data_IF_174650445329
#
_entry.id   IF_174650445329
#
_cell.length_a   1.000
_cell.length_b   1.000
_cell.length_c   1.000
_cell.angle_alpha   90.00
_cell.angle_beta   90.00
_cell.angle_gamma   90.00
#
_symmetry.space_group_name_H-M   'P 1'
#
loop_
_entity.id
_entity.type
_entity.pdbx_description
1 polymer ?
#
# COMPACT_ATOMS: atom_id res chain seq x y z
N UNK A 1 -8.14 -10.87 14.55
CA UNK A 1 -8.62 -10.51 13.54
C UNK A 1 -9.69 -11.15 12.73
N UNK A 2 -10.74 -11.01 12.53
CA UNK A 2 -11.81 -11.51 12.11
C UNK A 2 -11.41 -12.26 10.62
N UNK A 3 -11.65 -13.80 11.28
CA UNK A 3 -10.65 -14.77 9.83
C UNK A 3 -11.16 -14.02 8.78
N UNK A 4 -11.81 -13.80 7.98
CA UNK A 4 -12.41 -12.93 6.57
C UNK A 4 -11.49 -11.60 6.30
N UNK A 5 -11.73 -10.81 7.55
CA UNK A 5 -10.79 -9.54 7.30
C UNK A 5 -9.22 -9.99 7.56
N UNK A 6 -8.47 -10.74 7.89
CA UNK A 6 -7.55 -10.94 7.51
C UNK A 6 -7.11 -11.91 6.31
N UNK A 7 -7.70 -12.52 5.49
CA UNK A 7 -7.71 -13.02 4.30
C UNK A 7 -7.86 -11.54 3.64
N UNK A 8 -8.61 -10.62 3.78
CA UNK A 8 -9.16 -9.71 2.89
C UNK A 8 -7.92 -8.62 2.70
N UNK A 9 -7.34 -8.15 4.28
CA UNK A 9 -6.27 -7.90 3.98
C UNK A 9 -4.91 -8.33 3.70
N UNK A 10 -4.49 -9.86 3.68
CA UNK A 10 -3.53 -10.34 2.80
C UNK A 10 -3.77 -10.31 1.19
N UNK A 11 -4.99 -10.31 0.73
CA UNK A 11 -5.39 -9.92 -0.64
C UNK A 11 -5.35 -9.23 -0.81
N UNK A 12 -4.99 -7.94 -0.15
CA UNK A 12 -4.97 -6.37 -0.83
C UNK A 12 -3.77 -6.32 -0.97
N UNK A 13 -2.89 -6.88 0.37
CA UNK A 13 -1.68 -6.77 0.19
C UNK A 13 -0.97 -7.26 -1.08
N UNK A 14 -1.27 -8.93 -1.44
CA UNK A 14 -0.65 -9.02 -2.35
C UNK A 14 -1.08 -8.30 -4.09
N UNK A 15 -2.30 -7.60 -3.65
CA UNK A 15 -2.88 -6.80 -5.01
C UNK A 15 -2.01 -5.55 -4.83
N UNK A 16 -1.81 -4.62 -3.68
CA UNK A 16 -0.96 -3.48 -3.74
C UNK A 16 0.77 -4.15 -4.51
N UNK A 17 1.23 -5.56 -3.92
CA UNK A 17 2.28 -5.87 -4.70
C UNK A 17 2.09 -5.71 -6.33
N UNK A 18 1.50 -6.47 -6.64
CA UNK A 18 0.83 -6.68 -8.00
C UNK A 18 0.52 -5.36 -8.50
N UNK A 19 -0.01 -4.45 -8.17
CA UNK A 19 0.24 -3.40 -8.17
C UNK A 19 1.02 -2.51 -9.28
N UNK A 20 2.22 -2.44 -8.45
CA UNK A 20 3.40 -1.69 -8.12
C UNK A 20 4.67 -2.21 -10.08
N UNK A 21 4.01 -3.46 -10.02
CA UNK A 21 4.37 -4.21 -11.60
C UNK A 21 3.64 -4.09 -12.85
N UNK A 22 2.48 -3.10 -12.08
CA UNK A 22 1.50 -2.40 -13.57
C UNK A 22 1.91 -1.13 -13.73
N UNK A 23 2.07 -0.31 -15.43
CA UNK A 23 1.37 1.09 -15.53
C UNK A 23 1.05 1.53 -14.88
N UNK A 24 1.38 2.63 -14.06
CA UNK A 24 0.76 3.86 -13.23
C UNK A 24 0.98 5.23 -13.86
N UNK A 25 1.64 5.75 -14.66
CA UNK A 25 1.51 6.74 -15.57
C UNK A 25 1.97 6.28 -17.09
N UNK A 26 1.44 6.79 -18.10
CA UNK A 26 2.07 7.02 -19.40
C UNK A 26 2.52 8.65 -19.59
N UNK A 27 3.71 9.17 -19.96
CA UNK A 27 4.24 10.33 -20.36
C UNK A 27 4.22 10.30 -21.94
N UNK A 28 3.13 10.50 -22.77
CA UNK A 28 3.03 10.81 -23.87
C UNK A 28 3.94 11.49 -24.71
N UNK A 29 4.29 12.34 -24.39
CA UNK A 29 5.53 13.45 -25.10
C UNK A 29 7.14 12.67 -24.86
N UNK A 30 7.33 11.70 -23.85
CA UNK A 30 8.60 10.88 -24.10
C UNK A 30 8.55 9.39 -24.34
N UNK A 31 6.95 9.09 -24.26
CA UNK A 31 6.42 7.84 -24.41
C UNK A 31 6.95 6.82 -23.21
N UNK A 32 7.56 7.36 -21.98
CA UNK A 32 7.97 6.83 -20.89
C UNK A 32 6.75 6.07 -20.18
N UNK A 33 6.33 5.00 -20.31
CA UNK A 33 5.61 4.17 -18.86
C UNK A 33 6.45 4.33 -17.47
N UNK A 34 5.51 4.95 -16.72
CA UNK A 34 6.48 4.79 -15.04
C UNK A 34 5.49 3.84 -14.48
N UNK A 35 5.91 2.73 -13.39
CA UNK A 35 5.46 2.05 -12.69
C UNK A 35 6.28 2.31 -11.34
N UNK A 36 5.76 1.40 -10.12
CA UNK A 36 6.25 1.19 -9.22
C UNK A 36 7.41 0.43 -9.25
N UNK A 37 8.00 0.26 -10.45
CA UNK A 37 9.14 -0.70 -9.92
C UNK A 37 10.14 -0.09 -10.88
N UNK A 38 9.63 0.82 -12.07
CA UNK A 38 10.43 1.14 -13.17
C UNK A 38 10.02 2.59 -13.38
N UNK A 39 10.76 3.80 -13.39
CA UNK A 39 10.81 5.47 -13.64
C UNK A 39 11.60 5.78 -14.09
N UNK A 40 12.47 4.84 -14.82
CA UNK A 40 13.43 5.13 -16.08
C UNK A 40 13.48 6.35 -16.43
N UNK A 41 14.32 7.46 -16.69
CA UNK A 41 13.85 8.61 -17.64
C UNK A 41 12.80 9.50 -16.50
N UNK A 42 12.52 9.37 -15.71
CA UNK A 42 11.76 10.37 -14.36
C UNK A 42 12.88 10.77 -13.28
N UNK A 43 13.11 11.86 -12.30
CA UNK A 43 13.41 12.22 -11.31
C UNK A 43 11.92 11.50 -10.40
N UNK A 44 11.52 10.54 -10.09
CA UNK A 44 10.47 10.07 -9.34
C UNK A 44 11.17 9.32 -8.69
N UNK A 45 12.50 8.37 -8.86
CA UNK A 45 13.05 7.67 -8.21
C UNK A 45 12.33 5.95 -8.59
N UNK A 46 12.06 4.94 -7.16
CA UNK A 46 11.61 3.67 -7.27
C UNK A 46 10.41 4.04 -6.09
N UNK A 47 9.40 4.50 -6.53
CA UNK A 47 8.32 4.48 -5.64
C UNK A 47 7.35 3.35 -5.45
N UNK A 48 7.48 2.07 -5.79
CA UNK A 48 6.91 1.21 -5.50
C UNK A 48 7.78 0.29 -4.44
N UNK A 49 8.99 0.29 -4.00
CA UNK A 49 9.89 -0.36 -3.26
C UNK A 49 9.41 -0.09 -1.68
N UNK A 50 8.77 0.98 -1.06
CA UNK A 50 8.26 1.12 0.11
C UNK A 50 7.35 0.85 0.74
N UNK A 51 6.06 0.23 -0.84
CA UNK A 51 5.17 -0.42 -0.61
C UNK A 51 5.41 -1.73 0.23
N UNK A 52 6.76 -2.27 -0.75
CA UNK A 52 6.89 -3.25 -0.46
C UNK A 52 7.46 -3.67 1.00
N UNK A 53 8.29 -2.52 1.23
CA UNK A 53 8.54 -2.78 2.61
C UNK A 53 7.76 -3.06 3.89
N UNK A 54 6.69 -1.92 3.62
CA UNK A 54 5.12 -2.00 4.17
C UNK A 54 4.58 -3.26 4.11
N UNK A 55 4.34 -3.88 2.90
CA UNK A 55 3.46 -4.53 2.81
C UNK A 55 4.03 -5.88 3.77
N UNK A 56 5.38 -6.06 3.81
CA UNK A 56 5.93 -7.25 4.35
C UNK A 56 6.15 -6.77 5.83
N UNK A 57 5.99 -5.26 6.40
CA UNK A 57 5.58 -5.57 7.68
C UNK A 57 4.54 -6.06 7.90
N UNK A 58 3.36 -5.60 7.30
CA UNK A 58 2.02 -5.67 7.53
C UNK A 58 1.58 -7.19 7.55
N UNK A 59 2.23 -8.11 6.50
CA UNK A 59 2.00 -9.61 6.92
C UNK A 59 2.33 -9.88 7.88
N UNK A 60 3.90 -9.61 8.41
CA UNK A 60 4.19 -9.92 9.52
C UNK A 60 3.68 -9.64 10.87
N UNK A 61 3.21 -8.71 11.00
CA UNK A 61 2.60 -8.42 11.91
C UNK A 61 0.80 -8.78 12.58
N UNK A 62 0.78 -9.15 11.00
CA UNK A 62 -0.88 -9.48 11.08
C UNK A 62 -0.94 -11.04 11.05
N UNK A 63 -0.15 -11.58 11.41
CA UNK A 63 0.02 -12.95 12.07
C UNK A 63 0.75 -12.88 13.39
N UNK A 64 0.84 -12.14 14.13
CA UNK A 64 0.91 -11.88 15.40
C UNK A 64 0.14 -11.54 16.53
N UNK A 65 -0.18 -12.19 17.03
CA UNK A 65 -1.43 -12.32 18.13
C UNK A 65 -1.22 -11.32 19.43
N UNK A 66 -0.62 -10.39 19.47
CA UNK A 66 -0.22 -9.53 20.28
C UNK A 66 -0.49 -7.93 20.22
N UNK A 67 -0.78 -7.33 21.28
CA UNK A 67 -2.09 -6.21 21.05
C UNK A 67 -1.08 -5.01 20.60
N UNK A 68 0.35 -5.36 21.05
CA UNK A 68 1.13 -4.68 20.62
C UNK A 68 1.62 -4.32 19.42
N UNK A 69 1.75 -5.51 18.43
CA UNK A 69 1.82 -6.05 17.28
C UNK A 69 0.68 -5.16 16.26
N UNK A 70 -0.77 -5.52 16.62
CA UNK A 70 -1.58 -4.68 16.18
C UNK A 70 -1.99 -3.44 15.64
N UNK A 71 -1.23 -2.47 16.87
CA UNK A 71 -1.30 -1.25 17.11
C UNK A 71 0.26 -0.83 16.28
N UNK A 72 0.96 -1.36 16.08
CA UNK A 72 2.19 -1.34 15.09
C UNK A 72 1.87 -1.67 13.86
N UNK A 73 0.71 -2.74 13.51
CA UNK A 73 0.27 -2.65 12.30
C UNK A 73 -0.28 -1.59 11.31
N UNK A 74 -1.19 -0.91 12.33
CA UNK A 74 -2.33 0.34 11.97
C UNK A 74 -1.28 1.16 11.43
N UNK A 75 -0.21 1.68 12.39
CA UNK A 75 0.76 2.63 11.95
C UNK A 75 1.99 2.35 10.92
N UNK A 76 2.04 1.28 10.83
CA UNK A 76 2.94 0.73 9.29
C UNK A 76 1.88 1.03 8.09
N UNK A 77 0.29 0.93 8.04
CA UNK A 77 -0.45 0.70 7.24
C UNK A 77 -0.69 2.15 7.44
N UNK A 78 -0.71 2.99 8.12
CA UNK A 78 -1.55 4.41 7.78
C UNK A 78 0.22 5.32 7.19
N UNK A 79 1.01 4.84 7.36
CA UNK A 79 2.28 5.45 6.37
C UNK A 79 2.18 4.79 4.88
N UNK A 80 2.31 3.67 5.03
CA UNK A 80 1.83 2.78 3.83
C UNK A 80 0.53 3.73 2.38
N UNK A 81 -0.69 3.97 3.30
CA UNK A 81 -1.48 4.90 2.94
C UNK A 81 -1.03 6.77 2.44
N UNK A 82 -0.19 7.03 3.55
CA UNK A 82 0.55 8.54 3.18
C UNK A 82 1.13 8.43 1.86
N UNK A 83 2.18 7.24 1.65
CA UNK A 83 2.82 6.80 1.09
C UNK A 83 2.60 7.39 -0.53
N UNK A 84 1.46 6.22 -0.93
CA UNK A 84 0.14 5.94 -1.50
C UNK A 84 -0.45 7.50 -2.25
N UNK A 85 -0.94 8.03 -1.16
CA UNK A 85 -1.51 9.45 -1.44
C UNK A 85 -0.92 10.33 -2.21
N UNK A 86 1.30 10.41 -1.26
CA UNK A 86 1.97 11.33 -1.82
C UNK A 86 2.49 10.70 -3.38
N UNK A 87 2.43 9.55 -3.83
CA UNK A 87 2.64 8.91 -4.77
C UNK A 87 1.52 9.15 -6.00
N UNK A 88 0.35 9.29 -5.39
CA UNK A 88 -0.66 9.33 -7.06
C UNK A 88 -0.50 11.02 -6.97
N UNK A 89 -0.24 11.95 -6.22
CA UNK A 89 -0.32 13.77 -6.05
C UNK A 89 0.93 13.40 -7.00
N UNK A 90 1.91 12.95 -7.12
CA UNK A 90 3.58 13.77 -7.53
C UNK A 90 3.37 12.72 -8.82
N UNK A 91 3.02 11.17 -9.07
CA UNK A 91 2.87 11.06 -10.39
C UNK A 91 1.83 11.82 -11.61
N UNK A 92 0.63 12.71 -11.08
CA UNK A 92 -0.38 12.72 -11.37
C UNK A 92 -0.46 14.32 -12.00
N UNK A 93 0.55 15.11 -10.79
CA UNK A 93 0.98 16.39 -11.44
C UNK A 93 1.42 16.36 -12.65
N UNK A 94 0.82 17.56 -13.22
CA UNK A 94 1.57 18.34 -14.60
C UNK A 94 2.59 19.07 -14.25
N UNK A 95 3.66 18.92 -15.39
CA UNK A 95 5.13 19.48 -14.92
C UNK A 95 5.21 19.92 -16.61
N UNK A 96 6.13 21.06 -16.17
CA UNK A 96 6.46 21.46 -17.49
C UNK A 96 5.85 21.87 -18.64
N UNK A 97 4.33 21.65 -18.66
CA UNK A 97 3.39 21.83 -19.30
C UNK A 97 2.76 20.41 -20.11
N UNK A 98 3.48 19.73 -19.57
CA UNK A 98 2.78 17.70 -19.98
C UNK A 98 2.22 17.29 -18.87
N UNK A 99 0.80 16.55 -19.21
CA UNK A 99 0.35 16.01 -17.93
C UNK A 99 0.23 14.60 -17.80
N UNK A 100 0.64 13.89 -17.44
CA UNK A 100 0.81 12.64 -17.02
C UNK A 100 -0.75 11.83 -17.14
N UNK A 101 -1.04 10.55 -18.09
CA UNK A 101 -2.23 9.90 -18.27
C UNK A 101 -1.99 9.13 -17.08
N UNK A 102 -2.95 8.87 -16.43
CA UNK A 102 -3.27 7.91 -14.95
C UNK A 102 -3.59 6.20 -15.90
N UNK A 103 -3.46 5.36 -15.19
CA UNK A 103 -3.64 4.21 -15.52
C UNK A 103 -3.81 3.57 -14.37
N UNK A 104 -5.03 2.19 -14.77
CA UNK A 104 -5.55 1.51 -13.69
C UNK A 104 -4.66 1.09 -12.74
N UNK A 105 -3.19 0.77 -12.77
CA UNK A 105 -2.02 0.77 -11.74
C UNK A 105 -2.24 1.36 -10.76
N UNK A 106 -2.20 3.07 -11.02
CA UNK A 106 -1.70 3.41 -9.91
C UNK A 106 -3.22 3.54 -9.06
N UNK A 107 -4.54 3.49 -9.60
CA UNK A 107 -5.95 3.40 -9.12
C UNK A 107 -5.66 2.08 -7.97
N UNK A 108 -5.38 1.20 -8.84
CA UNK A 108 -5.22 -0.14 -8.19
C UNK A 108 -4.47 -0.22 -6.62
N UNK A 109 -3.61 0.73 -6.65
CA UNK A 109 -1.93 0.85 -5.53
C UNK A 109 -3.15 1.63 -4.45
N UNK A 110 -3.76 2.44 -4.82
CA UNK A 110 -4.33 3.68 -3.72
C UNK A 110 -5.66 3.06 -3.23
N UNK A 111 -6.30 1.92 -4.13
CA UNK A 111 -7.43 1.13 -3.48
C UNK A 111 -7.17 0.16 -2.63
N UNK A 112 -5.84 -0.96 -3.27
CA UNK A 112 -4.99 -1.61 -2.32
C UNK A 112 -4.33 -1.78 -1.12
N UNK A 113 -4.09 -0.19 -0.98
CA UNK A 113 -3.93 0.52 0.24
C UNK A 113 -4.71 0.71 1.40
N UNK A 114 -5.71 1.78 0.31
CA UNK A 114 -7.04 1.87 1.70
C UNK A 114 -7.55 0.44 2.05
N UNK A 115 -8.11 -0.60 1.38
CA UNK A 115 -8.41 -1.59 1.65
C UNK A 115 -7.41 -2.33 2.78
N UNK A 116 -6.25 -2.58 3.14
CA UNK A 116 -5.52 -2.60 3.78
C UNK A 116 -5.52 -2.17 5.27
N UNK A 117 -5.87 -0.51 4.98
CA UNK A 117 -6.14 0.05 6.42
C UNK A 117 -7.39 -0.06 7.04
N UNK A 118 -8.55 -0.49 6.35
CA UNK A 118 -9.57 -0.99 6.78
C UNK A 118 -9.59 -2.15 7.53
N UNK A 119 -8.71 -2.88 6.64
CA UNK A 119 -8.58 -4.52 7.63
C UNK A 119 -7.91 -4.74 8.97
N UNK A 120 -6.82 -3.49 9.12
CA UNK A 120 -5.87 -3.28 9.95
C UNK A 120 -7.23 -2.26 11.51
N UNK A 121 -8.19 -2.01 11.04
CA UNK A 121 -8.88 -1.03 12.20
C UNK A 121 -9.71 -2.18 12.55
N UNK A 122 -10.04 -3.52 12.53
CA UNK A 122 -10.82 -4.43 12.64
C UNK A 122 -10.28 -5.88 13.14
N UNK A 123 -8.86 -5.79 14.12
CA UNK A 123 -8.21 -6.98 14.32
C UNK A 123 -9.19 -7.48 15.68
N UNK A 124 -9.67 -8.61 15.89
CA UNK A 124 -10.15 -9.80 16.73
C UNK A 124 -9.21 -9.53 17.66
N UNK A 125 -9.09 -9.60 18.80
CA UNK A 125 -8.36 -9.69 19.97
C UNK A 125 -8.89 -11.06 20.65
N UNK A 126 -8.63 -12.32 20.60
CA UNK A 126 -9.11 -13.25 21.97
C UNK A 126 -8.01 -12.57 22.96
N UNK A 127 -8.81 -11.76 24.19
CA UNK A 127 -8.26 -11.12 25.52
C UNK A 127 -8.57 -12.82 26.10
N UNK A 128 -7.45 -13.43 26.49
CA UNK A 128 -7.89 -13.93 27.50
C UNK A 128 -7.77 -13.77 28.94
N UNK A 129 -8.77 -13.93 29.53
CA UNK A 129 -9.31 -13.23 30.60
C UNK A 129 -8.62 -14.34 31.55
N UNK A 130 -7.66 -13.38 32.14
CA UNK A 130 -6.62 -13.96 33.43
C UNK A 130 -7.35 -13.57 34.68
N UNK A 131 -8.01 -15.02 34.78
CA UNK A 131 -9.09 -15.70 36.01
C UNK A 131 -7.91 -14.39 37.16
N UNK A 132 -8.54 -13.93 37.61
CA UNK A 132 -7.45 -13.56 39.34
C UNK A 132 -7.58 -14.33 40.02
N UNK A 133 -6.95 -15.02 40.99
CA UNK A 133 -6.54 -16.09 41.50
C UNK A 133 -6.66 -14.65 43.46
#
# INVERSE_FOLDING_TARGET
MNKKMKWIGVIAAILLIVSCFTPWVIIESKAITVSGIDATGTNYGKPGYFHFIFAFFFLLLSFIQKLWAKRFNLLVVAINVAWAAKNYFLLTACAGGECPVSQIGLWLMLFASGVMLISSFFPDIEIKQEQKS
#
